data_IF_580909326841
#
_entry.id   IF_580909326841
#
_cell.length_a   1.000
_cell.length_b   1.000
_cell.length_c   1.000
_cell.angle_alpha   90.00
_cell.angle_beta   90.00
_cell.angle_gamma   90.00
#
_symmetry.space_group_name_H-M   'P 1'
#
loop_
_entity.id
_entity.type
_entity.pdbx_description
1 polymer ?
#
# COMPACT_ATOMS: atom_id res chain seq x y z
N UNK A 1 -40.87 -6.82 -52.51
CA UNK A 1 -40.09 -6.41 -52.01
C UNK A 1 -40.91 -5.97 -50.46
N UNK A 2 -40.99 -6.93 -49.82
CA UNK A 2 -42.39 -6.95 -48.22
C UNK A 2 -41.13 -6.18 -47.32
N UNK A 3 -41.96 -5.25 -46.08
CA UNK A 3 -41.92 -4.59 -45.23
C UNK A 3 -40.86 -5.40 -44.33
N UNK A 4 -40.72 -6.78 -44.59
CA UNK A 4 -40.26 -7.83 -43.51
C UNK A 4 -38.54 -7.70 -43.63
N UNK A 5 -37.86 -7.13 -44.79
CA UNK A 5 -36.27 -7.13 -45.14
C UNK A 5 -36.11 -5.71 -44.78
N UNK A 6 -36.55 -4.76 -44.05
CA UNK A 6 -36.02 -3.61 -43.45
C UNK A 6 -36.27 -3.36 -42.46
N UNK A 7 -37.12 -4.46 -41.80
CA UNK A 7 -37.24 -4.34 -40.40
C UNK A 7 -35.93 -5.55 -39.75
N UNK A 8 -35.79 -6.37 -40.69
CA UNK A 8 -34.57 -7.39 -40.08
C UNK A 8 -33.24 -6.56 -40.36
N UNK A 9 -33.21 -5.56 -41.18
CA UNK A 9 -31.84 -4.09 -41.48
C UNK A 9 -31.86 -3.50 -40.33
N UNK A 10 -32.62 -3.05 -39.68
CA UNK A 10 -33.01 -1.94 -38.49
C UNK A 10 -32.73 -2.66 -37.54
N UNK A 11 -33.24 -4.04 -37.10
CA UNK A 11 -32.85 -4.77 -35.43
C UNK A 11 -31.35 -5.24 -35.84
N UNK A 12 -30.63 -5.51 -36.99
CA UNK A 12 -29.24 -5.95 -37.16
C UNK A 12 -28.21 -4.57 -37.24
N UNK A 13 -28.59 -3.49 -37.05
CA UNK A 13 -27.60 -2.33 -36.56
C UNK A 13 -27.90 -1.74 -35.46
N UNK A 14 -29.19 -2.14 -34.76
CA UNK A 14 -29.20 -1.84 -33.33
C UNK A 14 -28.65 -2.60 -32.37
N UNK A 15 -28.63 -3.88 -32.84
CA UNK A 15 -27.92 -4.85 -31.79
C UNK A 15 -26.48 -4.05 -31.90
N UNK A 16 -25.44 -4.24 -32.75
CA UNK A 16 -24.64 -4.13 -33.41
C UNK A 16 -23.80 -2.59 -32.41
N UNK A 17 -25.00 -1.52 -32.91
CA UNK A 17 -24.48 -0.40 -31.80
C UNK A 17 -24.59 -0.61 -30.33
N UNK A 18 -25.33 -1.48 -29.68
CA UNK A 18 -25.71 -1.99 -28.10
C UNK A 18 -24.52 -3.34 -28.19
N UNK A 19 -23.95 -4.15 -29.00
CA UNK A 19 -22.43 -4.48 -28.42
C UNK A 19 -21.14 -3.58 -28.21
N UNK A 20 -20.94 -3.14 -29.26
CA UNK A 20 -20.09 -1.50 -28.94
C UNK A 20 -20.49 -0.89 -28.42
N UNK A 21 -21.30 -0.05 -27.69
CA UNK A 21 -21.95 0.06 -26.60
C UNK A 21 -21.20 -0.38 -25.32
N UNK A 22 -21.58 -1.45 -25.12
CA UNK A 22 -21.17 -2.19 -23.74
C UNK A 22 -19.68 -2.85 -23.94
N UNK A 23 -18.89 -2.97 -25.08
CA UNK A 23 -17.69 -3.34 -25.35
C UNK A 23 -16.47 -1.62 -24.96
N UNK A 24 -17.27 -0.81 -25.50
CA UNK A 24 -16.51 0.56 -25.12
C UNK A 24 -16.27 0.56 -23.15
N UNK A 25 -17.43 0.88 -22.93
CA UNK A 25 -18.07 0.41 -21.43
C UNK A 25 -17.38 -0.41 -21.01
N UNK A 26 -16.95 -1.54 -21.11
CA UNK A 26 -16.03 -2.81 -20.06
C UNK A 26 -14.76 -2.11 -20.68
N UNK A 27 -14.21 -1.65 -21.96
CA UNK A 27 -13.07 -1.38 -22.25
C UNK A 27 -12.18 -0.08 -21.04
N UNK A 28 -13.47 0.98 -21.41
CA UNK A 28 -13.32 2.44 -20.21
C UNK A 28 -13.12 1.92 -18.45
N UNK A 29 -13.89 0.60 -18.00
CA UNK A 29 -13.73 0.50 -16.92
C UNK A 29 -12.45 -0.17 -16.35
N UNK A 30 -12.12 -1.11 -17.41
CA UNK A 30 -10.60 -2.23 -17.27
C UNK A 30 -9.81 -1.33 -17.39
N UNK A 31 -9.44 -0.11 -18.24
CA UNK A 31 -8.87 1.12 -18.13
C UNK A 31 -8.68 2.38 -16.72
N UNK A 32 -9.84 2.14 -16.75
CA UNK A 32 -9.55 2.87 -14.73
C UNK A 32 -9.23 2.45 -13.93
N UNK A 33 -9.96 1.12 -14.02
CA UNK A 33 -9.24 0.38 -12.75
C UNK A 33 -7.77 -0.26 -13.12
N UNK A 34 -7.16 -0.14 -13.96
CA UNK A 34 -5.50 -0.57 -14.47
C UNK A 34 -5.20 0.72 -13.66
N UNK A 35 -5.45 2.35 -14.50
CA UNK A 35 -4.89 3.33 -13.72
C UNK A 35 -4.98 3.38 -12.21
N UNK A 36 -6.45 2.90 -11.35
CA UNK A 36 -5.95 3.08 -9.90
C UNK A 36 -5.04 2.00 -9.16
N UNK A 37 -5.13 1.33 -10.24
CA UNK A 37 -4.11 0.04 -9.42
C UNK A 37 -3.00 0.86 -9.29
N UNK A 38 -2.79 1.49 -10.74
CA UNK A 38 -0.98 1.84 -10.39
C UNK A 38 -0.81 3.13 -9.55
N UNK A 39 -1.84 4.52 -9.94
CA UNK A 39 -1.79 5.19 -9.02
C UNK A 39 -1.67 4.78 -7.29
N UNK A 40 -2.52 3.62 -6.97
CA UNK A 40 -2.39 3.10 -5.66
C UNK A 40 -1.11 2.63 -5.30
N UNK A 41 -0.52 1.88 -6.51
CA UNK A 41 0.81 1.72 -6.13
C UNK A 41 1.88 2.49 -6.22
N UNK A 42 1.96 3.71 -6.48
CA UNK A 42 2.50 4.94 -6.82
C UNK A 42 3.05 5.39 -5.52
N UNK A 43 1.06 5.40 -5.03
CA UNK A 43 0.92 6.22 -3.88
C UNK A 43 1.35 5.75 -2.81
N UNK A 44 1.05 4.02 -2.75
CA UNK A 44 1.75 3.36 -1.59
C UNK A 44 2.89 3.71 -1.40
N UNK A 45 3.89 3.57 -2.88
CA UNK A 45 5.26 3.47 -2.70
C UNK A 45 5.78 5.31 -2.23
N UNK A 46 5.18 6.11 -2.81
CA UNK A 46 5.54 7.65 -2.61
C UNK A 46 5.62 7.58 -0.71
N UNK A 47 4.27 7.09 -0.32
CA UNK A 47 4.01 7.66 0.82
C UNK A 47 4.83 6.21 1.88
N UNK A 48 5.70 5.31 1.28
CA UNK A 48 6.59 4.63 1.86
C UNK A 48 8.10 5.02 1.72
N UNK A 49 8.55 5.84 1.09
CA UNK A 49 9.99 6.43 1.13
C UNK A 49 9.59 7.65 1.42
N UNK A 50 8.46 8.29 1.75
CA UNK A 50 8.72 10.15 2.14
C UNK A 50 9.19 9.67 3.93
N UNK A 51 10.38 9.88 4.21
CA UNK A 51 10.74 10.09 5.59
C UNK A 51 9.51 10.91 6.25
N UNK A 52 8.62 9.85 7.24
CA UNK A 52 8.10 10.31 8.15
C UNK A 52 8.96 11.09 9.11
N UNK A 53 9.53 12.03 9.35
CA UNK A 53 9.85 12.45 10.72
C UNK A 53 9.34 11.96 11.75
N UNK A 54 9.54 10.87 12.62
CA UNK A 54 8.83 10.30 13.78
C UNK A 54 8.87 11.01 14.75
N UNK A 55 7.78 11.21 14.99
CA UNK A 55 7.47 12.72 16.05
C UNK A 55 8.22 12.19 17.26
N UNK A 56 8.90 13.61 17.78
CA UNK A 56 9.76 13.44 18.43
C UNK A 56 9.24 13.35 19.87
N UNK A 57 7.82 13.12 20.00
CA UNK A 57 7.55 12.68 21.51
C UNK A 57 6.82 11.43 20.69
N UNK A 58 7.60 10.30 21.56
CA UNK A 58 7.24 9.05 21.66
C UNK A 58 5.96 8.58 22.03
N UNK A 59 4.98 7.91 21.71
CA UNK A 59 3.67 7.56 22.15
C UNK A 59 3.79 7.55 23.81
N UNK A 60 2.71 7.63 23.73
CA UNK A 60 2.60 7.24 25.57
C UNK A 60 2.01 5.86 25.39
N UNK A 61 2.76 4.75 25.48
CA UNK A 61 2.05 2.99 25.08
C UNK A 61 2.24 2.59 26.58
N UNK A 62 1.73 2.56 27.35
CA UNK A 62 1.16 2.14 28.57
C UNK A 62 1.90 0.15 28.49
N UNK A 63 2.60 -0.32 29.20
CA UNK A 63 2.87 -1.89 29.14
C UNK A 63 1.43 -2.56 29.70
N UNK A 64 1.17 -3.45 28.34
CA UNK A 64 0.00 -4.36 28.68
C UNK A 64 -0.11 -5.61 29.90
N UNK A 65 -0.70 -5.24 31.03
CA UNK A 65 -0.74 -6.46 31.88
C UNK A 65 -0.81 -7.84 31.32
N UNK A 66 -0.10 -8.94 31.91
CA UNK A 66 0.27 -10.36 31.90
C UNK A 66 -1.83 -10.78 31.28
N UNK A 67 -2.96 -10.12 32.26
CA UNK A 67 -4.15 -10.84 31.86
C UNK A 67 -4.18 -10.23 31.21
N UNK A 68 -4.14 -9.46 29.92
CA UNK A 68 -4.56 -8.68 29.28
C UNK A 68 -4.02 -8.86 27.59
N UNK A 69 -3.00 -9.61 27.71
CA UNK A 69 -1.93 -10.03 26.67
C UNK A 69 -2.72 -10.32 25.76
N UNK A 70 -3.27 -11.14 25.84
CA UNK A 70 -4.52 -12.40 25.08
C UNK A 70 -5.26 -11.55 24.09
N UNK A 71 -6.20 -10.48 24.86
CA UNK A 71 -7.19 -9.71 24.70
C UNK A 71 -6.34 -8.80 23.57
N UNK A 72 -5.56 -8.09 24.42
CA UNK A 72 -4.50 -7.04 23.21
C UNK A 72 -4.23 -7.42 21.78
N UNK A 73 -3.73 -8.79 22.15
CA UNK A 73 -3.03 -9.69 20.87
C UNK A 73 -4.24 -9.59 19.77
N UNK A 74 -5.34 -10.29 19.88
CA UNK A 74 -6.75 -10.69 19.04
C UNK A 74 -7.13 -9.12 18.68
N UNK A 75 -7.13 -7.93 19.59
CA UNK A 75 -7.69 -7.10 18.92
C UNK A 75 -6.71 -6.08 18.20
N UNK A 76 -5.57 -6.40 18.57
CA UNK A 76 -4.09 -5.67 17.53
C UNK A 76 -4.15 -6.97 16.12
N UNK A 77 -4.59 -8.06 16.11
CA UNK A 77 -4.19 -8.61 14.95
C UNK A 77 -5.53 -8.36 14.06
N UNK A 78 -6.93 -8.00 14.48
CA UNK A 78 -7.81 -7.09 13.52
C UNK A 78 -7.28 -6.40 12.28
N UNK A 79 -8.04 -6.78 11.22
CA UNK A 79 -7.68 -5.82 10.10
C UNK A 79 -6.53 -6.60 9.28
N UNK A 80 -5.87 -7.18 9.43
CA UNK A 80 -4.72 -7.92 9.08
C UNK A 80 -3.81 -6.85 9.74
N UNK A 81 -3.04 -7.17 11.09
CA UNK A 81 -2.55 -6.61 11.51
C UNK A 81 -2.28 -4.89 11.38
N UNK A 82 -3.42 -4.48 11.06
CA UNK A 82 -3.14 -2.86 11.19
C UNK A 82 -2.97 -2.60 12.28
N UNK A 83 -3.34 -2.91 13.77
CA UNK A 83 -3.18 -2.27 15.12
C UNK A 83 -1.32 -2.55 15.09
N UNK A 84 -0.89 -3.42 15.09
CA UNK A 84 0.53 -3.99 15.14
C UNK A 84 1.16 -2.93 13.99
N UNK A 85 1.05 -2.83 13.05
CA UNK A 85 1.76 -2.05 11.92
C UNK A 85 1.62 -0.90 12.26
N UNK A 86 0.24 0.10 13.03
CA UNK A 86 -0.08 1.35 13.19
C UNK A 86 1.08 1.51 14.29
N UNK A 87 1.09 0.45 15.22
CA UNK A 87 2.57 0.81 16.68
C UNK A 87 3.58 0.85 15.90
N UNK A 88 4.32 0.03 15.08
CA UNK A 88 5.28 -0.33 14.72
C UNK A 88 5.72 1.02 13.74
N UNK A 89 5.01 1.65 13.17
CA UNK A 89 5.38 2.70 12.21
C UNK A 89 5.58 3.63 13.13
N UNK A 90 5.31 4.11 14.32
CA UNK A 90 5.76 5.01 15.59
C UNK A 90 6.76 5.17 16.02
N UNK A 91 7.60 4.18 15.82
CA UNK A 91 8.90 4.18 16.02
C UNK A 91 9.92 4.59 15.32
N UNK A 92 10.75 5.15 16.39
CA UNK A 92 11.76 6.13 15.71
C UNK A 92 12.63 5.21 14.82
N UNK A 93 13.09 5.78 13.14
CA UNK A 93 13.85 5.36 12.48
C UNK A 93 15.35 4.98 13.20
N UNK A 94 15.91 6.27 13.73
CA UNK A 94 17.16 6.66 14.54
C UNK A 94 16.89 7.10 15.54
N UNK A 95 17.71 6.94 16.46
CA UNK A 95 18.07 7.12 17.93
C UNK A 95 18.94 8.41 17.66
N UNK A 96 18.37 9.91 17.85
CA UNK A 96 19.48 10.69 17.72
C UNK A 96 20.71 10.86 18.74
N UNK A 97 20.53 10.19 19.92
CA UNK A 97 22.03 10.16 20.80
C UNK A 97 22.61 8.72 20.67
N UNK A 98 22.41 8.31 19.55
CA UNK A 98 23.08 6.90 18.98
C UNK A 98 24.28 6.89 18.15
N UNK A 99 25.31 6.89 18.07
CA UNK A 99 26.45 7.85 17.27
C UNK A 99 27.02 6.21 16.55
N UNK A 100 27.67 5.66 15.10
CA UNK A 100 28.42 5.17 13.79
C UNK A 100 29.55 5.44 14.05
N UNK A 101 30.37 6.27 14.95
CA UNK A 101 31.34 7.11 14.64
C UNK A 101 32.21 6.00 14.39
N UNK A 102 32.66 4.80 15.64
CA UNK A 102 33.39 3.88 15.49
C UNK A 102 33.51 2.64 14.16
N UNK A 103 32.32 2.14 14.37
CA UNK A 103 31.95 1.22 12.90
C UNK A 103 32.21 1.91 11.65
N UNK A 104 32.12 3.30 11.28
CA UNK A 104 32.60 3.79 10.60
C UNK A 104 33.63 3.99 9.69
N UNK A 105 34.57 4.27 11.02
CA UNK A 105 36.03 4.40 10.98
C UNK A 105 37.05 3.67 9.78
N UNK A 106 37.56 4.02 9.42
CA UNK A 106 37.77 3.17 8.22
C UNK A 106 38.76 1.99 8.29
N UNK A 107 39.72 1.73 9.17
CA UNK A 107 39.98 0.53 9.88
C UNK A 107 39.04 0.01 10.60
N UNK A 108 37.82 -0.38 10.68
CA UNK A 108 36.56 -1.00 11.04
C UNK A 108 35.50 -1.56 9.92
N UNK A 109 35.77 -0.89 8.87
CA UNK A 109 34.47 -0.70 7.97
C UNK A 109 34.70 -2.27 7.48
N UNK A 110 35.80 -2.96 6.88
CA UNK A 110 35.97 -4.13 6.57
C UNK A 110 35.70 -5.12 7.72
N UNK A 111 35.19 -4.61 8.75
CA UNK A 111 34.81 -5.94 9.90
C UNK A 111 32.94 -5.60 10.01
N UNK A 112 32.66 -4.79 9.31
CA UNK A 112 30.71 -4.78 9.18
C UNK A 112 30.54 -5.59 8.54
N UNK A 113 30.11 -7.13 8.69
CA UNK A 113 28.79 -7.59 8.00
C UNK A 113 28.07 -7.44 7.16
N UNK A 114 27.13 -5.96 7.64
CA UNK A 114 26.19 -5.32 6.95
C UNK A 114 26.76 -3.65 7.11
N UNK A 115 26.57 -2.75 5.88
CA UNK A 115 26.58 -1.50 5.76
C UNK A 115 25.42 -0.71 6.38
N UNK A 116 24.28 -1.29 6.51
CA UNK A 116 23.54 -0.73 7.42
C UNK A 116 22.96 -1.14 8.61
N UNK A 117 23.65 -2.16 9.33
CA UNK A 117 23.83 -2.44 10.38
C UNK A 117 25.17 -2.19 11.26
N UNK A 118 25.03 -0.97 12.09
CA UNK A 118 26.01 -0.05 13.03
C UNK A 118 25.99 -0.77 14.30
N UNK A 119 27.28 -0.99 15.57
CA UNK A 119 27.74 -0.75 16.41
C UNK A 119 28.69 0.07 17.36
#
# INVERSE_FOLDING_TARGET
PGPESVEAAASTSTMGLVVQLIAGFCGMVVLLLIAIFILHRHLCRSLRGRQRLVSLNPPDMCPILRSELATAYVDRHRDSDYGFQQEFELLPDRFIDRTTRASDARENVYKNRYPDIKA
#
